data_IF_237443608006
#
_entry.id   IF_237443608006
#
_cell.length_a   1.000
_cell.length_b   1.000
_cell.length_c   1.000
_cell.angle_alpha   90.00
_cell.angle_beta   90.00
_cell.angle_gamma   90.00
#
_symmetry.space_group_name_H-M   'P 1'
#
loop_
_entity.id
_entity.type
_entity.pdbx_description
1 polymer ?
#
# COMPACT_ATOMS: atom_id res chain seq x y z
N UNK A 1 10.32 -11.81 -9.64
CA UNK A 1 9.56 -13.10 -9.76
C UNK A 1 8.19 -13.35 -10.25
N UNK A 2 7.42 -13.64 -10.72
CA UNK A 2 6.08 -14.04 -11.42
C UNK A 2 5.11 -13.72 -10.33
N UNK A 3 3.64 -13.77 -10.31
CA UNK A 3 2.85 -13.43 -9.18
C UNK A 3 2.30 -14.50 -8.89
N UNK A 4 1.96 -15.91 -10.28
CA UNK A 4 1.52 -17.10 -9.80
C UNK A 4 2.66 -17.95 -8.71
N UNK A 5 4.12 -17.86 -9.11
CA UNK A 5 4.91 -18.37 -8.09
C UNK A 5 4.85 -17.89 -6.32
N UNK A 6 4.76 -16.58 -6.49
CA UNK A 6 4.40 -15.54 -5.29
C UNK A 6 3.49 -16.49 -4.46
N UNK A 7 2.62 -16.76 -5.28
CA UNK A 7 0.79 -16.96 -4.37
C UNK A 7 1.19 -18.73 -4.25
N UNK A 8 2.26 -19.33 -4.63
CA UNK A 8 2.46 -20.62 -4.37
C UNK A 8 3.56 -20.87 -3.06
N UNK A 9 4.67 -19.67 -2.72
CA UNK A 9 5.13 -19.52 -1.88
C UNK A 9 4.69 -19.15 -0.60
N UNK A 10 3.70 -18.31 -0.89
CA UNK A 10 2.93 -17.86 0.23
C UNK A 10 1.54 -19.09 0.73
N UNK A 11 1.17 -19.54 -0.44
CA UNK A 11 0.24 -21.33 0.31
C UNK A 11 1.21 -22.00 1.05
N UNK A 12 2.58 -22.60 0.54
CA UNK A 12 3.62 -23.14 1.23
C UNK A 12 3.46 -22.44 2.88
N UNK A 13 3.64 -21.61 3.08
CA UNK A 13 3.76 -20.73 4.19
C UNK A 13 2.66 -20.73 4.93
N UNK A 14 1.63 -20.58 4.63
CA UNK A 14 0.40 -20.04 5.28
C UNK A 14 -0.71 -21.29 5.42
N UNK A 15 -0.49 -22.27 3.91
CA UNK A 15 -1.56 -23.73 4.33
C UNK A 15 -0.94 -24.45 5.31
N UNK A 16 0.04 -24.39 5.86
CA UNK A 16 0.01 -25.14 7.15
C UNK A 16 -0.56 -24.77 8.30
N UNK A 17 -1.05 -23.53 8.14
CA UNK A 17 -1.52 -22.80 9.70
C UNK A 17 -2.75 -23.28 9.47
N UNK A 18 -3.15 -24.25 9.94
CA UNK A 18 -4.53 -24.75 9.61
C UNK A 18 -6.16 -23.56 10.66
N UNK A 19 -5.74 -22.90 11.28
CA UNK A 19 -6.19 -21.93 12.18
C UNK A 19 -6.45 -20.39 11.69
N UNK A 20 -5.46 -20.08 10.76
CA UNK A 20 -5.71 -18.98 9.99
C UNK A 20 -6.50 -19.20 9.14
N UNK A 21 -6.66 -20.62 8.34
CA UNK A 21 -7.41 -20.58 7.27
C UNK A 21 -9.07 -21.06 7.08
N UNK A 22 -8.81 -21.01 8.93
CA UNK A 22 -10.28 -21.53 9.47
C UNK A 22 -10.91 -20.04 9.91
N UNK A 23 -9.65 -18.87 9.73
CA UNK A 23 -10.85 -17.64 9.85
C UNK A 23 -10.82 -17.18 9.23
N UNK A 24 -10.29 -17.08 8.34
CA UNK A 24 -10.36 -16.67 6.69
C UNK A 24 -11.99 -17.43 6.44
N UNK A 25 -11.76 -18.84 6.39
CA UNK A 25 -12.98 -19.66 5.76
C UNK A 25 -14.37 -19.01 6.59
N UNK A 26 -14.04 -18.77 8.08
CA UNK A 26 -15.25 -18.19 8.58
C UNK A 26 -15.75 -16.89 8.64
N UNK A 27 -14.75 -16.02 8.06
CA UNK A 27 -14.68 -14.39 7.51
C UNK A 27 -16.02 -14.79 6.41
N UNK A 28 -15.32 -15.71 5.32
CA UNK A 28 -15.98 -15.89 3.74
C UNK A 28 -17.08 -15.89 3.89
N UNK A 29 -17.17 -17.23 4.91
CA UNK A 29 -19.09 -17.73 5.06
C UNK A 29 -19.65 -16.68 5.96
N UNK A 30 -19.72 -15.58 6.97
CA UNK A 30 -19.82 -14.38 7.35
C UNK A 30 -20.50 -13.83 6.28
N UNK A 31 -19.53 -12.85 5.36
CA UNK A 31 -19.82 -11.95 4.34
C UNK A 31 -20.35 -12.31 3.10
N UNK A 32 -20.09 -14.42 2.67
CA UNK A 32 -21.31 -14.74 1.67
C UNK A 32 -23.25 -14.86 2.32
N UNK A 33 -23.17 -14.95 3.59
CA UNK A 33 -24.21 -15.16 4.30
C UNK A 33 -25.04 -13.90 4.51
N UNK A 34 -24.35 -12.79 4.67
CA UNK A 34 -24.31 -11.31 4.57
C UNK A 34 -25.18 -10.68 3.10
N UNK A 35 -24.31 -11.32 2.29
CA UNK A 35 -24.60 -10.80 0.66
C UNK A 35 -25.71 -11.23 0.47
N UNK A 36 -26.10 -13.00 0.88
CA UNK A 36 -27.30 -13.37 -0.30
C UNK A 36 -28.48 -13.10 0.45
N UNK A 37 -28.39 -12.78 2.15
CA UNK A 37 -29.62 -11.86 2.42
C UNK A 37 -29.88 -10.71 1.88
N UNK A 38 -28.98 -10.10 1.91
CA UNK A 38 -28.93 -8.44 1.49
C UNK A 38 -29.52 -8.57 -0.21
N UNK A 39 -29.31 -9.37 -0.82
CA UNK A 39 -29.12 -9.67 -2.56
C UNK A 39 -30.89 -9.89 -2.60
N UNK A 40 -31.42 -11.20 -1.96
CA UNK A 40 -33.23 -11.73 -1.51
C UNK A 40 -33.42 -10.10 -1.30
N UNK A 41 -32.74 -9.50 -0.21
CA UNK A 41 -34.32 -8.50 0.43
C UNK A 41 -34.31 -7.61 -0.78
N UNK A 42 -32.90 -7.03 -1.43
CA UNK A 42 -33.11 -5.96 -2.54
C UNK A 42 -34.04 -6.42 -3.41
N UNK A 43 -34.18 -7.63 -4.01
CA UNK A 43 -34.73 -8.45 -5.42
C UNK A 43 -35.97 -8.37 -4.49
N UNK A 44 -36.74 -8.86 -3.49
CA UNK A 44 -38.09 -8.66 -2.97
C UNK A 44 -38.53 -7.42 -3.15
N UNK A 45 -37.52 -6.58 -2.40
CA UNK A 45 -38.09 -5.03 -2.33
C UNK A 45 -38.39 -4.40 -3.88
N UNK A 46 -37.47 -4.66 -4.51
CA UNK A 46 -37.56 -4.23 -5.75
C UNK A 46 -39.11 -4.45 -6.79
N UNK A 47 -39.31 -5.90 -6.85
CA UNK A 47 -40.74 -6.18 -6.75
C UNK A 47 -41.75 -6.24 -6.00
N UNK A 48 -41.80 -5.99 -4.82
CA UNK A 48 -42.60 -5.32 -3.99
C UNK A 48 -42.51 -4.14 -4.66
N UNK A 49 -41.84 -3.09 -5.22
CA UNK A 49 -42.33 -1.87 -5.38
C UNK A 49 -42.73 -2.03 -6.83
N UNK A 50 -42.33 -2.78 -8.04
CA UNK A 50 -43.50 -2.75 -9.15
C UNK A 50 -44.25 -3.50 -8.74
N UNK A 51 -44.57 -4.63 -7.79
CA UNK A 51 -46.35 -4.95 -8.21
C UNK A 51 -46.98 -3.65 -7.25
N UNK A 52 -46.63 -2.92 -6.08
CA UNK A 52 -47.39 -2.14 -5.51
C UNK A 52 -47.76 -0.98 -6.47
N UNK A 53 -46.56 -0.42 -7.57
CA UNK A 53 -46.99 0.30 -8.18
C UNK A 53 -47.84 0.26 -9.59
N UNK A 54 -47.92 -1.24 -10.06
CA UNK A 54 -48.49 -1.69 -11.16
C UNK A 54 -50.15 -1.72 -10.86
N UNK A 55 -50.05 -2.55 -9.77
CA UNK A 55 -51.31 -2.77 -9.06
C UNK A 55 -51.90 -2.05 -8.54
N UNK A 56 -51.42 -0.85 -7.61
CA UNK A 56 -52.24 0.12 -7.36
C UNK A 56 -52.54 1.30 -7.99
N UNK A 57 -52.10 1.48 -9.79
CA UNK A 57 -52.71 2.31 -11.02
C UNK A 57 -53.61 1.44 -11.45
N UNK A 58 -53.82 0.25 -11.40
CA UNK A 58 -55.21 -0.31 -12.60
C UNK A 58 -55.81 -1.09 -11.72
N UNK A 59 -55.67 -1.49 -10.01
CA UNK A 59 -56.77 -2.47 -9.29
C UNK A 59 -57.27 -1.95 -8.03
N UNK A 60 -58.41 -2.66 -7.48
CA UNK A 60 -58.84 -1.89 -6.39
C UNK A 60 -58.27 -2.78 -5.13
N UNK A 61 -58.15 -1.44 -4.18
CA UNK A 61 -57.09 -1.49 -2.66
C UNK A 61 -56.77 -2.92 -1.97
N UNK A 62 -58.14 -4.27 -2.04
CA UNK A 62 -57.56 -5.30 -1.57
C UNK A 62 -55.50 -6.22 -2.31
N UNK A 63 -55.68 -5.47 -3.43
CA UNK A 63 -54.47 -5.98 -4.13
C UNK A 63 -53.15 -5.41 -3.96
N UNK A 64 -53.38 -3.57 -3.65
CA UNK A 64 -52.31 -3.26 -2.73
C UNK A 64 -51.75 -3.66 -1.73
N UNK A 65 -52.31 -4.57 -1.01
CA UNK A 65 -52.43 -5.34 0.29
C UNK A 65 -51.08 -6.80 0.09
N UNK A 66 -51.02 -6.95 -0.82
CA UNK A 66 -50.12 -8.15 -1.55
C UNK A 66 -48.87 -7.54 -1.62
N UNK A 67 -48.75 -5.98 -2.54
CA UNK A 67 -47.32 -5.41 -2.32
C UNK A 67 -46.80 -5.11 -1.43
N UNK A 68 -47.39 -4.84 0.00
CA UNK A 68 -46.92 -4.07 0.76
C UNK A 68 -47.06 -5.24 1.68
N UNK A 69 -47.43 -6.66 1.47
CA UNK A 69 -47.48 -7.68 2.61
C UNK A 69 -45.98 -8.72 1.64
N UNK A 70 -45.37 -8.21 0.50
CA UNK A 70 -44.41 -8.37 -0.29
C UNK A 70 -42.99 -7.61 0.38
N UNK A 71 -43.03 -6.35 0.36
CA UNK A 71 -42.63 -5.38 1.17
C UNK A 71 -41.76 -5.55 2.33
N UNK A 72 -42.77 -6.08 3.34
CA UNK A 72 -42.79 -6.36 4.61
C UNK A 72 -41.54 -7.70 4.35
N UNK A 73 -42.21 -8.95 3.91
CA UNK A 73 -40.84 -10.03 3.88
C UNK A 73 -39.75 -9.08 3.57
N UNK A 74 -39.30 -8.41 2.24
CA UNK A 74 -38.06 -7.84 2.01
C UNK A 74 -37.82 -6.70 3.16
N UNK A 75 -38.60 -6.62 3.33
CA UNK A 75 -37.40 -5.70 5.23
C UNK A 75 -37.01 -6.49 6.29
N UNK A 76 -38.11 -7.50 6.21
CA UNK A 76 -37.87 -8.52 7.33
C UNK A 76 -36.33 -9.60 6.77
N UNK A 77 -36.20 -9.76 5.30
CA UNK A 77 -34.72 -10.42 5.04
C UNK A 77 -33.66 -9.08 5.44
N UNK A 78 -33.77 -8.24 5.23
CA UNK A 78 -32.78 -6.57 5.12
C UNK A 78 -32.90 -6.68 6.54
N UNK A 79 -33.64 -7.08 7.76
CA UNK A 79 -33.48 -6.62 9.08
C UNK A 79 -32.37 -7.82 9.46
N UNK A 80 -32.72 -8.96 8.96
CA UNK A 80 -31.88 -10.70 9.03
C UNK A 80 -30.73 -10.28 9.03
N UNK A 81 -30.34 -9.45 7.36
CA UNK A 81 -28.92 -9.21 6.65
C UNK A 81 -28.43 -8.33 7.70
N UNK A 82 -29.39 -7.48 8.33
CA UNK A 82 -28.29 -6.73 9.53
C UNK A 82 -27.77 -7.31 10.75
N UNK A 83 -28.56 -7.66 11.03
CA UNK A 83 -28.48 -9.35 12.13
C UNK A 83 -27.06 -9.54 12.17
N UNK A 84 -27.31 -10.44 10.96
CA UNK A 84 -25.96 -11.23 10.92
C UNK A 84 -24.90 -10.29 10.45
N UNK A 85 -24.69 -9.38 10.28
CA UNK A 85 -23.57 -8.90 10.51
C UNK A 85 -23.34 -8.32 11.60
N UNK A 86 -24.06 -7.96 12.11
CA UNK A 86 -23.92 -7.10 13.62
C UNK A 86 -23.45 -7.85 14.97
N UNK A 87 -24.29 -9.04 14.55
CA UNK A 87 -24.42 -10.24 15.88
C UNK A 87 -23.32 -11.32 15.66
N UNK A 88 -22.03 -10.75 13.98
CA UNK A 88 -21.42 -11.83 13.80
C UNK A 88 -19.92 -11.45 14.46
N UNK A 89 -19.33 -12.37 15.28
CA UNK A 89 -17.87 -12.54 15.70
C UNK A 89 -16.96 -11.90 14.52
N UNK A 90 -17.51 -11.11 13.35
CA UNK A 90 -16.54 -10.53 12.82
C UNK A 90 -15.33 -9.76 12.94
N UNK A 91 -15.38 -8.95 14.04
CA UNK A 91 -14.79 -7.52 14.46
C UNK A 91 -13.40 -8.41 15.19
N UNK A 92 -14.29 -9.69 15.73
CA UNK A 92 -13.08 -10.83 16.60
C UNK A 92 -12.13 -11.70 15.57
N UNK A 93 -12.98 -12.17 14.55
CA UNK A 93 -12.33 -13.03 13.16
C UNK A 93 -11.30 -11.83 12.56
N UNK A 94 -11.94 -10.88 12.56
CA UNK A 94 -10.54 -9.54 11.91
C UNK A 94 -9.42 -9.24 12.85
N UNK A 95 -9.73 -9.51 13.52
CA UNK A 95 -8.81 -8.91 14.74
C UNK A 95 -7.70 -10.42 14.35
N UNK A 96 -8.04 -11.96 14.74
CA UNK A 96 -7.39 -12.73 14.60
C UNK A 96 -6.98 -13.20 13.02
N UNK A 97 -7.89 -12.94 12.52
CA UNK A 97 -7.12 -12.87 10.89
C UNK A 97 -5.51 -11.77 10.64
N UNK A 98 -5.80 -10.61 11.62
CA UNK A 98 -4.64 -9.58 11.29
C UNK A 98 -3.08 -9.64 12.45
N UNK A 99 -3.86 -10.57 13.29
CA UNK A 99 -2.73 -11.19 14.29
C UNK A 99 -2.22 -12.44 13.87
N UNK A 100 -2.86 -13.65 12.95
CA UNK A 100 -2.03 -14.85 12.39
C UNK A 100 -1.33 -14.05 11.33
N UNK A 101 -1.83 -13.33 10.46
CA UNK A 101 -1.02 -12.75 9.25
C UNK A 101 0.65 -12.04 9.35
N UNK A 102 0.84 -11.47 10.73
CA UNK A 102 1.62 -10.91 10.94
C UNK A 102 2.54 -12.31 11.80
N UNK A 103 2.17 -13.19 12.21
CA UNK A 103 2.43 -13.95 13.24
C UNK A 103 3.61 -15.12 12.38
N UNK A 104 4.67 -15.65 13.45
CA UNK A 104 5.81 -16.17 13.33
C UNK A 104 6.11 -15.81 12.42
N UNK A 105 6.72 -15.07 11.81
CA UNK A 105 7.81 -14.42 11.34
C UNK A 105 7.19 -14.76 9.56
N UNK A 106 6.43 -14.91 8.91
CA UNK A 106 5.71 -15.76 8.03
C UNK A 106 6.07 -14.97 7.07
N UNK A 107 6.00 -13.50 7.37
CA UNK A 107 6.12 -12.17 6.60
C UNK A 107 7.46 -12.01 5.87
N UNK A 108 8.82 -12.15 7.43
CA UNK A 108 9.98 -12.38 6.72
C UNK A 108 10.36 -13.54 5.95
N UNK A 109 10.07 -14.34 5.93
CA UNK A 109 10.11 -15.79 4.69
C UNK A 109 9.71 -15.55 3.67
N UNK A 110 8.33 -14.83 3.64
CA UNK A 110 7.87 -14.57 2.29
C UNK A 110 8.44 -13.21 1.52
N UNK A 111 9.25 -12.38 2.34
CA UNK A 111 9.53 -11.06 1.80
C UNK A 111 11.22 -11.45 1.32
N UNK A 112 11.51 -12.41 1.90
CA UNK A 112 13.21 -13.21 1.85
C UNK A 112 13.23 -14.26 0.73
N UNK A 113 12.63 -14.88 0.43
CA UNK A 113 12.19 -15.56 -0.43
C UNK A 113 12.21 -14.49 -1.94
N UNK A 114 11.39 -13.52 -1.55
CA UNK A 114 10.95 -12.75 -3.04
C UNK A 114 11.59 -12.02 -3.24
N UNK A 115 12.62 -11.44 -2.58
CA UNK A 115 13.92 -10.40 -2.39
C UNK A 115 15.31 -11.61 -3.41
N UNK A 116 15.11 -12.65 -2.67
CA UNK A 116 15.79 -13.52 -3.34
C UNK A 116 15.71 -14.02 -4.64
N UNK A 117 14.88 -14.01 -5.61
CA UNK A 117 14.39 -13.75 -6.73
C UNK A 117 14.33 -12.95 -7.66
N UNK A 118 14.79 -11.69 -7.15
CA UNK A 118 15.13 -10.58 -7.86
C UNK A 118 16.58 -10.74 -8.59
N UNK A 119 16.83 -9.81 -9.33
CA UNK A 119 18.30 -9.24 -9.67
C UNK A 119 18.71 -8.27 -8.97
N UNK A 120 19.79 -8.35 -8.58
CA UNK A 120 21.11 -7.49 -7.62
C UNK A 120 20.73 -8.05 -6.19
N UNK A 121 20.50 -8.98 -5.88
CA UNK A 121 19.92 -9.72 -4.88
C UNK A 121 21.56 -10.19 -4.47
N UNK A 122 22.59 -10.15 -4.94
CA UNK A 122 23.67 -10.94 -4.41
C UNK A 122 24.36 -10.61 -3.10
N UNK A 123 23.96 -9.14 -3.23
CA UNK A 123 24.16 -8.23 -1.77
C UNK A 123 23.57 -7.59 -1.00
N UNK A 124 22.25 -8.61 -0.97
CA UNK A 124 21.34 -8.39 0.25
C UNK A 124 21.57 -9.66 0.92
N UNK A 125 21.86 -9.48 2.39
CA UNK A 125 21.91 -10.33 3.51
C UNK A 125 21.17 -10.23 4.46
N UNK A 126 20.80 -11.39 5.54
CA UNK A 126 20.08 -10.51 6.54
C UNK A 126 18.21 -9.78 6.62
N UNK A 127 17.74 -10.52 5.82
CA UNK A 127 16.77 -9.51 5.70
C UNK A 127 15.53 -10.07 6.65
N UNK A 128 15.18 -9.01 7.70
CA UNK A 128 14.59 -8.87 8.66
C UNK A 128 13.12 -8.32 8.35
N UNK A 129 11.84 -8.64 8.44
CA UNK A 129 10.19 -7.76 8.74
C UNK A 129 10.49 -7.29 10.11
N UNK A 130 10.13 -5.99 10.38
CA UNK A 130 9.73 -5.59 11.81
C UNK A 130 8.22 -4.91 11.78
N UNK A 131 7.25 -5.84 12.26
CA UNK A 131 6.20 -5.23 12.16
C UNK A 131 6.11 -4.06 13.68
N UNK A 132 5.62 -2.65 13.25
CA UNK A 132 5.71 -1.45 14.47
C UNK A 132 4.25 -1.58 15.10
N UNK A 133 3.33 -1.30 14.26
CA UNK A 133 1.92 -1.34 14.60
C UNK A 133 0.63 -2.39 13.67
N UNK A 134 -0.06 -3.05 14.35
CA UNK A 134 -0.53 -4.22 13.50
C UNK A 134 -1.85 -3.43 13.76
N UNK A 135 -2.49 -2.79 15.05
CA UNK A 135 -3.90 -2.14 15.24
C UNK A 135 -4.18 -1.35 13.88
N UNK A 136 -3.40 -0.88 13.38
CA UNK A 136 -3.71 0.33 12.18
C UNK A 136 -4.69 -0.07 11.05
N UNK A 137 -4.97 -1.74 10.88
CA UNK A 137 -6.15 -1.89 10.13
C UNK A 137 -7.12 -2.10 10.26
N UNK A 138 -7.11 -2.13 11.76
CA UNK A 138 -8.74 -2.34 12.79
C UNK A 138 -9.42 -1.37 13.00
N UNK A 139 -9.03 0.05 12.93
CA UNK A 139 -9.70 1.28 12.76
C UNK A 139 -9.82 2.02 11.62
N UNK A 140 -11.37 1.66 11.26
CA UNK A 140 -11.42 2.51 10.34
C UNK A 140 -11.19 4.10 10.41
N UNK A 141 -10.64 4.51 9.56
CA UNK A 141 -10.51 6.13 8.94
C UNK A 141 -9.60 6.71 10.15
N UNK A 142 -8.92 6.30 10.93
CA UNK A 142 -7.42 6.37 11.77
C UNK A 142 -6.18 6.02 11.32
N UNK A 143 -6.15 7.07 10.11
CA UNK A 143 -4.50 7.38 9.44
C UNK A 143 -3.70 7.39 10.67
N UNK A 144 -2.79 6.83 10.58
CA UNK A 144 -1.87 6.85 11.94
C UNK A 144 -1.07 8.52 11.85
N UNK A 145 -0.70 8.84 13.23
CA UNK A 145 -1.03 9.77 13.32
C UNK A 145 1.01 10.59 13.19
N UNK A 146 1.95 9.17 13.15
CA UNK A 146 3.40 8.77 13.19
C UNK A 146 3.99 8.20 11.97
N UNK A 147 5.09 9.33 11.24
CA UNK A 147 5.35 8.58 10.85
C UNK A 147 6.55 7.26 11.53
N UNK A 148 6.95 7.15 12.35
CA UNK A 148 7.67 6.37 13.06
C UNK A 148 6.93 4.50 13.43
N UNK A 149 5.51 4.29 13.32
CA UNK A 149 4.76 3.71 13.61
C UNK A 149 4.38 2.89 12.46
N UNK A 150 5.24 2.81 11.13
CA UNK A 150 5.29 1.92 10.08
C UNK A 150 6.14 0.68 9.87
N UNK A 151 5.70 -0.53 9.15
CA UNK A 151 6.41 -1.72 9.27
C UNK A 151 7.66 -1.46 7.89
N UNK A 152 8.31 -2.04 8.62
CA UNK A 152 9.60 -1.42 7.67
C UNK A 152 10.42 -3.32 7.74
N UNK A 153 11.54 -3.44 6.43
CA UNK A 153 12.28 -4.34 6.47
C UNK A 153 13.61 -3.48 6.66
N UNK A 154 14.63 -4.75 7.26
CA UNK A 154 15.85 -3.92 7.40
C UNK A 154 16.79 -5.31 6.53
N UNK A 155 17.84 -5.35 6.44
CA UNK A 155 18.73 -5.97 5.10
C UNK A 155 20.31 -5.22 5.29
N UNK A 156 21.05 -6.11 5.37
CA UNK A 156 22.71 -5.59 4.80
C UNK A 156 23.10 -5.23 3.88
N UNK A 157 23.45 -4.45 2.93
CA UNK A 157 23.99 -4.62 1.67
C UNK A 157 25.11 -4.07 1.63
N UNK A 158 25.89 -4.85 1.20
CA UNK A 158 27.69 -5.12 1.27
C UNK A 158 28.22 -4.61 2.59
N UNK A 159 27.71 -5.70 3.26
CA UNK A 159 27.39 -5.46 4.59
C UNK A 159 27.73 -4.01 5.60
N UNK A 160 26.74 -2.62 5.00
CA UNK A 160 26.24 -2.08 5.18
C UNK A 160 24.83 -1.78 5.61
N UNK A 161 23.73 -1.69 6.72
CA UNK A 161 23.01 -1.60 7.69
C UNK A 161 21.83 -0.83 6.27
N UNK A 162 21.10 -1.16 5.98
CA UNK A 162 19.97 -0.25 4.68
C UNK A 162 18.50 -0.98 5.94
N UNK A 163 17.61 0.15 6.00
CA UNK A 163 16.32 0.40 6.42
C UNK A 163 15.26 0.43 5.58
N UNK A 164 14.82 -0.09 4.87
CA UNK A 164 13.35 0.25 3.89
C UNK A 164 12.08 0.50 4.47
N UNK A 165 11.22 1.24 4.31
CA UNK A 165 9.28 1.40 4.62
C UNK A 165 8.82 2.39 4.04
N UNK A 166 7.70 1.88 3.46
CA UNK A 166 6.74 2.91 3.08
C UNK A 166 6.26 3.77 3.87
N UNK A 167 6.32 5.24 3.67
CA UNK A 167 5.92 5.69 4.90
C UNK A 167 3.95 6.05 4.32
N UNK A 168 3.40 6.47 5.41
CA UNK A 168 1.94 6.94 5.58
C UNK A 168 1.49 7.43 4.64
N UNK A 169 0.54 7.28 3.74
CA UNK A 169 -0.28 8.02 2.46
C UNK A 169 -0.77 9.13 3.45
N UNK A 170 -0.38 10.29 2.74
CA UNK A 170 -1.04 11.79 3.18
C UNK A 170 -2.07 11.95 2.09
N UNK A 171 -3.32 11.80 2.85
CA UNK A 171 -4.67 12.46 2.31
C UNK A 171 -4.81 13.35 1.43
N UNK A 172 -4.81 14.22 0.30
CA UNK A 172 -5.04 15.09 0.16
C UNK A 172 -6.59 15.62 -0.89
N UNK A 173 -7.24 16.18 -0.27
CA UNK A 173 -8.69 16.94 -0.98
C UNK A 173 -8.68 18.34 -1.45
N UNK A 174 -9.48 17.82 -2.98
CA UNK A 174 -9.30 19.20 -3.74
C UNK A 174 -10.67 19.33 -3.80
N UNK A 175 -11.51 20.33 -4.16
CA UNK A 175 -12.82 20.81 -4.44
C UNK A 175 -12.75 21.73 -5.35
N UNK A 176 -13.25 21.27 -6.40
CA UNK A 176 -13.51 22.38 -7.26
C UNK A 176 -15.15 23.23 -7.62
N UNK A 177 -15.50 23.82 -7.20
CA UNK A 177 -17.11 24.47 -7.69
C UNK A 177 -17.45 24.64 -8.94
N UNK A 178 -17.90 23.90 -9.60
CA UNK A 178 -18.54 24.47 -11.33
C UNK A 178 -19.91 24.65 -10.98
N UNK A 179 -20.27 25.93 -11.80
CA UNK A 179 -22.04 25.99 -12.03
C UNK A 179 -22.58 25.80 -10.53
N UNK A 180 -22.29 25.89 -9.21
CA UNK A 180 -22.75 25.58 -7.28
C UNK A 180 -22.75 24.46 -7.47
N UNK A 181 -22.19 23.32 -7.98
CA UNK A 181 -22.16 22.07 -7.40
C UNK A 181 -20.05 21.83 -7.24
N UNK A 182 -20.47 21.57 -6.03
CA UNK A 182 -18.31 21.18 -5.52
C UNK A 182 -18.83 19.72 -5.73
N UNK A 183 -17.47 19.25 -6.88
CA UNK A 183 -16.86 18.54 -7.29
C UNK A 183 -15.69 18.13 -5.75
N UNK A 184 -15.74 16.96 -5.41
CA UNK A 184 -14.21 16.83 -4.45
C UNK A 184 -13.29 15.47 -5.22
N UNK A 185 -12.07 16.29 -4.65
CA UNK A 185 -11.15 15.01 -5.93
C UNK A 185 -10.53 14.80 -4.57
N UNK A 186 -10.02 13.52 -4.83
CA UNK A 186 -9.70 13.02 -3.29
C UNK A 186 -7.89 11.92 -3.98
N UNK A 187 -6.52 12.38 -3.68
CA UNK A 187 -6.03 11.53 -3.57
C UNK A 187 -4.91 11.18 -2.86
N UNK A 188 -3.63 10.62 -3.12
CA UNK A 188 -2.91 10.14 -1.62
C UNK A 188 -1.52 10.26 -2.14
N UNK A 189 -0.77 10.79 -1.57
CA UNK A 189 0.79 11.26 -1.87
C UNK A 189 1.13 9.67 -0.71
N UNK A 190 1.68 9.32 -1.68
CA UNK A 190 2.65 7.89 -1.30
C UNK A 190 3.98 8.02 -1.55
N UNK A 191 4.71 8.00 -0.29
CA UNK A 191 5.94 7.78 -0.45
C UNK A 191 6.99 6.57 0.34
N UNK A 192 8.14 6.45 -0.34
CA UNK A 192 8.82 5.38 0.32
C UNK A 192 10.12 5.85 0.67
N UNK A 193 10.95 5.21 1.79
CA UNK A 193 12.01 5.92 2.42
C UNK A 193 12.91 4.42 2.60
N UNK A 194 14.57 4.78 1.82
CA UNK A 194 15.35 3.71 2.19
C UNK A 194 15.93 4.65 2.80
N UNK A 195 16.94 4.50 3.97
CA UNK A 195 17.55 4.47 4.60
C UNK A 195 18.82 3.52 4.76
N UNK A 196 20.26 4.49 4.12
CA UNK A 196 21.12 3.24 4.10
C UNK A 196 22.43 3.68 5.08
N UNK A 197 22.96 3.55 5.99
CA UNK A 197 24.24 3.88 7.18
C UNK A 197 25.23 4.48 5.97
N UNK A 198 25.24 5.13 6.06
CA UNK A 198 27.02 6.26 5.36
C UNK A 198 27.92 6.25 6.50
N UNK A 199 28.97 5.46 5.71
CA UNK A 199 30.23 5.40 6.00
C UNK A 199 31.25 6.12 5.13
N UNK A 200 30.86 6.28 4.12
CA UNK A 200 31.87 7.27 3.03
C UNK A 200 31.48 8.81 3.25
N UNK A 201 31.52 9.53 3.52
CA UNK A 201 31.23 10.77 3.77
C UNK A 201 30.93 11.40 5.32
N UNK A 202 31.99 12.26 5.74
CA UNK A 202 31.87 13.12 7.25
C UNK A 202 30.57 13.78 7.25
N UNK A 203 30.57 14.27 8.43
CA UNK A 203 29.26 15.25 8.80
C UNK A 203 29.57 16.33 8.09
N UNK A 204 30.59 16.84 7.22
CA UNK A 204 30.55 18.06 6.85
C UNK A 204 29.52 18.01 5.15
N UNK A 205 29.40 16.74 4.85
CA UNK A 205 28.39 16.34 3.53
C UNK A 205 26.88 16.40 4.00
N UNK A 206 26.65 16.16 5.53
CA UNK A 206 25.32 16.67 6.02
C UNK A 206 24.56 17.63 4.90
N UNK A 207 23.12 17.38 4.59
CA UNK A 207 22.20 18.64 4.69
C UNK A 207 22.60 18.39 2.76
N UNK A 208 23.73 17.86 2.01
CA UNK A 208 23.78 17.64 0.46
C UNK A 208 22.68 17.04 0.15
N UNK A 209 22.01 17.61 -0.72
CA UNK A 209 20.50 16.71 -1.08
C UNK A 209 20.49 17.09 -2.51
N UNK A 210 20.25 16.04 -3.36
CA UNK A 210 19.95 15.71 -4.83
C UNK A 210 18.10 15.49 -4.82
N UNK A 211 17.76 16.70 -5.81
CA UNK A 211 16.24 16.22 -6.19
C UNK A 211 16.15 16.25 -7.59
N UNK A 212 15.16 16.51 -7.75
CA UNK A 212 14.61 16.31 -9.38
C UNK A 212 15.28 18.03 -10.09
N UNK A 213 16.00 17.91 -11.10
CA UNK A 213 16.44 19.15 -11.78
C UNK A 213 14.91 20.14 -12.01
N UNK A 214 15.00 21.63 -11.80
CA UNK A 214 14.10 22.64 -12.54
C UNK A 214 15.24 23.02 -13.40
N UNK A 215 14.78 23.39 -14.64
CA UNK A 215 15.16 23.87 -15.95
C UNK A 215 16.24 25.21 -15.53
N UNK A 216 16.30 25.84 -14.33
CA UNK A 216 17.06 27.13 -14.13
C UNK A 216 17.34 26.95 -12.73
N UNK A 217 18.71 26.31 -12.27
CA UNK A 217 19.30 26.74 -10.98
C UNK A 217 20.59 27.57 -10.71
N UNK A 218 21.09 27.88 -9.81
CA UNK A 218 22.17 29.01 -9.50
C UNK A 218 23.29 27.52 -8.74
N UNK A 219 22.69 26.67 -9.01
CA UNK A 219 23.78 25.42 -7.73
C UNK A 219 24.47 25.22 -8.78
N UNK A 220 25.55 24.04 -8.50
CA UNK A 220 26.26 23.36 -8.97
C UNK A 220 25.80 22.32 -9.81
N UNK A 221 26.65 22.49 -10.85
CA UNK A 221 26.14 21.75 -12.17
C UNK A 221 27.43 20.83 -12.50
N UNK A 222 27.20 19.82 -13.24
CA UNK A 222 28.17 18.52 -13.33
C UNK A 222 28.28 18.84 -15.03
N UNK A 223 29.50 18.47 -15.69
CA UNK A 223 29.65 18.65 -16.82
C UNK A 223 28.31 17.42 -17.62
N UNK A 224 27.64 16.43 -17.42
CA UNK A 224 27.10 16.12 -17.59
C UNK A 224 25.84 16.50 -17.90
N UNK A 225 25.00 17.22 -18.99
CA UNK A 225 24.05 17.65 -19.36
C UNK A 225 22.72 16.54 -19.24
N UNK A 226 22.51 15.29 -19.22
CA UNK A 226 21.96 14.16 -19.16
C UNK A 226 21.39 14.28 -17.88
N UNK A 227 22.57 14.65 -16.93
CA UNK A 227 22.05 14.80 -15.32
C UNK A 227 21.62 16.07 -14.51
N UNK A 228 22.32 16.93 -15.39
CA UNK A 228 21.73 18.25 -15.25
C UNK A 228 20.61 18.57 -15.57
N UNK A 229 20.08 18.19 -16.67
CA UNK A 229 18.23 18.21 -16.87
C UNK A 229 17.57 17.36 -16.06
N UNK A 230 17.97 16.10 -15.42
CA UNK A 230 16.98 15.06 -14.79
C UNK A 230 17.10 15.43 -13.13
N UNK A 231 17.91 16.05 -12.19
CA UNK A 231 18.97 15.95 -11.48
C UNK A 231 19.25 17.61 -10.77
N UNK A 232 18.75 18.26 -9.81
CA UNK A 232 19.51 19.51 -8.96
C UNK A 232 19.89 19.32 -7.94
N UNK A 233 21.17 19.52 -7.45
CA UNK A 233 21.75 19.44 -6.06
C UNK A 233 21.96 20.66 -5.10
N UNK A 234 21.54 20.93 -4.20
CA UNK A 234 21.20 21.89 -3.31
C UNK A 234 23.24 22.70 -2.36
N UNK A 235 23.55 22.70 -3.62
CA UNK A 235 25.22 23.39 -3.25
C UNK A 235 25.31 24.49 -4.00
N UNK A 236 26.10 25.29 -4.07
CA UNK A 236 26.93 26.54 -4.77
C UNK A 236 27.79 25.58 -5.67
N UNK A 237 27.56 26.66 -7.23
CA UNK A 237 28.83 27.20 -8.19
C UNK A 237 29.78 27.00 -7.07
N UNK A 238 31.11 25.97 -6.92
CA UNK A 238 32.18 25.91 -6.62
C UNK A 238 32.41 25.30 -5.37
N UNK A 239 31.55 24.71 -4.62
CA UNK A 239 31.53 24.10 -3.39
C UNK A 239 32.35 22.58 -4.09
N UNK A 240 33.20 22.15 -3.27
CA UNK A 240 33.87 21.09 -3.36
C UNK A 240 33.41 19.76 -3.12
N UNK A 241 32.57 20.35 -1.92
CA UNK A 241 31.79 18.82 -1.76
C UNK A 241 30.89 18.42 -2.69
N UNK A 242 30.18 19.19 -3.84
CA UNK A 242 29.53 18.72 -4.92
C UNK A 242 30.30 18.15 -5.43
N UNK A 243 31.46 18.15 -6.14
CA UNK A 243 32.24 17.58 -7.16
C UNK A 243 32.77 16.11 -6.31
N UNK A 244 33.16 16.24 -4.86
CA UNK A 244 33.38 15.11 -4.43
C UNK A 244 32.65 13.50 -4.34
N UNK A 245 31.13 14.27 -3.98
CA UNK A 245 29.83 13.61 -3.73
C UNK A 245 29.54 12.94 -5.29
N UNK A 246 29.69 13.83 -6.27
CA UNK A 246 29.15 13.37 -7.86
C UNK A 246 30.14 12.97 -8.43
N UNK A 247 30.75 11.65 -7.86
CA UNK A 247 31.57 10.83 -8.92
C UNK A 247 31.13 10.46 -10.93
N UNK A 248 31.88 10.30 -11.08
CA UNK A 248 31.83 9.83 -12.33
C UNK A 248 30.55 8.61 -12.50
N UNK A 249 30.64 7.39 -11.43
CA UNK A 249 30.29 6.56 -11.61
C UNK A 249 28.51 6.89 -11.15
N UNK A 250 28.18 7.78 -10.15
CA UNK A 250 27.11 8.26 -9.51
C UNK A 250 25.98 9.13 -10.83
N UNK A 251 27.14 9.91 -11.83
CA UNK A 251 26.51 11.07 -12.13
C UNK A 251 26.08 9.86 -13.56
N UNK A 252 26.29 8.92 -14.32
CA UNK A 252 26.13 7.90 -15.01
C UNK A 252 25.16 7.59 -14.95
N UNK A 253 25.24 6.55 -13.19
CA UNK A 253 24.76 6.03 -13.03
C UNK A 253 22.95 6.82 -12.79
N UNK A 254 23.13 7.98 -12.17
CA UNK A 254 21.68 8.34 -11.83
C UNK A 254 21.02 9.09 -12.94
N UNK A 255 21.60 9.37 -14.09
CA UNK A 255 21.37 9.82 -16.09
C UNK A 255 21.14 8.44 -16.56
N UNK A 256 20.81 7.34 -15.96
CA UNK A 256 20.24 6.42 -16.39
C UNK A 256 19.04 5.83 -15.84
N UNK A 257 18.80 6.21 -14.72
CA UNK A 257 17.50 6.30 -14.01
C UNK A 257 16.18 6.88 -14.47
N UNK A 258 15.78 6.51 -15.05
CA UNK A 258 14.16 7.27 -15.35
C UNK A 258 12.78 6.75 -14.51
N UNK A 259 13.00 7.29 -13.66
CA UNK A 259 11.98 7.10 -12.45
C UNK A 259 10.99 8.40 -11.81
N UNK A 260 9.95 8.66 -12.39
CA UNK A 260 9.13 9.81 -12.31
C UNK A 260 8.42 9.59 -11.12
N UNK A 261 8.82 9.58 -9.93
CA UNK A 261 8.29 9.41 -8.45
C UNK A 261 9.50 9.42 -7.56
N UNK A 262 10.95 10.15 -7.97
CA UNK A 262 12.22 9.84 -7.01
C UNK A 262 12.07 11.09 -6.70
N UNK A 263 11.69 11.97 -5.35
CA UNK A 263 11.59 13.14 -4.32
C UNK A 263 12.84 13.25 -4.45
N UNK A 264 13.56 12.84 -3.92
CA UNK A 264 15.36 12.82 -3.60
C UNK A 264 16.41 12.33 -3.02
N UNK A 265 17.66 12.58 -2.97
CA UNK A 265 18.36 11.68 -1.91
C UNK A 265 19.47 12.76 -1.26
N UNK A 266 19.45 12.48 -0.08
CA UNK A 266 20.15 13.57 1.12
C UNK A 266 20.87 12.45 1.49
N UNK A 267 21.94 13.08 1.88
CA UNK A 267 23.04 12.76 3.37
C UNK A 267 22.56 13.59 4.72
N UNK A 268 22.01 13.20 5.91
CA UNK A 268 21.61 13.43 7.01
C UNK A 268 22.24 12.26 8.12
N UNK A 269 23.19 12.26 8.55
CA UNK A 269 24.19 11.13 8.91
C UNK A 269 24.32 10.07 8.08
N UNK A 270 22.85 9.52 7.86
CA UNK A 270 23.03 8.30 6.70
C UNK A 270 22.65 8.78 4.87
N UNK A 271 22.48 7.95 4.08
CA UNK A 271 21.43 8.19 2.98
C UNK A 271 19.96 7.78 3.48
N UNK A 272 19.62 8.71 2.87
CA UNK A 272 18.08 8.96 2.50
C UNK A 272 17.42 8.72 1.07
N UNK A 273 16.75 7.87 0.41
CA UNK A 273 16.15 8.30 -0.82
C UNK A 273 14.92 8.08 -0.40
N UNK A 274 14.17 8.89 -1.39
CA UNK A 274 12.54 9.20 -1.06
C UNK A 274 11.91 9.03 -2.62
N UNK A 275 11.13 8.03 -2.69
CA UNK A 275 10.42 8.63 -3.87
C UNK A 275 8.84 8.59 -3.25
N UNK A 276 7.91 9.88 -3.71
CA UNK A 276 6.74 10.05 -4.16
C UNK A 276 5.84 10.01 -4.99
N UNK A 277 4.99 9.33 -4.96
CA UNK A 277 3.85 9.05 -5.91
C UNK A 277 2.52 9.47 -5.70
N UNK A 278 1.90 9.90 -6.31
CA UNK A 278 0.38 10.50 -6.62
C UNK A 278 -0.74 9.19 -6.92
N UNK A 279 -1.57 8.96 -6.24
CA UNK A 279 -2.74 7.66 -6.34
C UNK A 279 -4.38 8.44 -6.33
N UNK A 280 -5.07 8.18 -6.90
CA UNK A 280 -6.91 8.69 -6.91
C UNK A 280 -7.20 7.29 -6.22
N UNK A 281 -7.62 7.92 -4.84
CA UNK A 281 -8.83 6.97 -3.92
C UNK A 281 -8.25 5.83 -3.53
N UNK A 282 -6.69 5.50 -3.70
CA UNK A 282 -6.39 4.67 -3.53
C UNK A 282 -4.85 5.14 -2.18
N UNK A 283 -4.79 4.80 -1.14
CA UNK A 283 -3.98 4.73 0.07
C UNK A 283 -2.70 3.35 -0.64
N UNK A 284 -1.66 3.92 -0.94
CA UNK A 284 -0.32 3.09 -0.22
C UNK A 284 -0.11 2.51 1.36
N UNK A 285 -0.48 1.16 1.53
CA UNK A 285 -0.11 0.62 2.85
C UNK A 285 0.83 0.22 3.09
N UNK A 286 1.34 0.62 4.30
CA UNK A 286 2.56 -0.05 4.88
C UNK A 286 3.08 -1.61 4.37
N UNK A 287 4.52 -1.54 4.81
CA UNK A 287 5.11 -3.21 3.88
C UNK A 287 3.93 -4.31 4.76
N UNK A 288 3.84 -5.11 3.55
CA UNK A 288 2.79 -6.24 4.61
C UNK A 288 1.49 -6.52 4.24
N UNK A 289 0.91 -5.07 4.37
CA UNK A 289 -0.38 -4.90 4.85
C UNK A 289 -1.06 -4.58 3.89
N UNK A 290 -2.41 -5.55 3.59
CA UNK A 290 -3.52 -5.65 2.80
C UNK A 290 -5.01 -5.09 2.99
N UNK A 291 -5.50 -4.61 2.40
CA UNK A 291 -7.11 -4.37 2.77
C UNK A 291 -8.32 -5.82 2.92
N UNK A 292 -7.49 -6.00 4.36
CA UNK A 292 -8.30 -7.38 4.98
C UNK A 292 -9.34 -7.08 4.84
N UNK A 293 -10.33 -6.14 4.64
CA UNK A 293 -11.89 -5.93 4.46
C UNK A 293 -12.23 -6.51 3.43
N UNK A 294 -11.14 -6.82 2.34
CA UNK A 294 -11.52 -6.89 1.07
C UNK A 294 -11.50 -8.42 0.96
N UNK A 295 -11.02 -9.03 1.60
CA UNK A 295 -10.20 -10.85 1.58
C UNK A 295 -11.94 -11.56 1.82
N UNK A 296 -12.16 -11.80 0.63
CA UNK A 296 -13.25 -12.81 0.70
C UNK A 296 -13.36 -14.50 0.58
N UNK A 297 -11.92 -14.59 0.71
CA UNK A 297 -11.82 -16.57 0.70
C UNK A 297 -10.08 -16.06 0.93
N UNK A 298 -9.40 -17.71 1.07
CA UNK A 298 -8.35 -17.46 1.18
C UNK A 298 -7.47 -17.64 -0.49
N UNK A 299 -8.09 -17.62 -1.43
CA UNK A 299 -7.60 -17.41 -3.01
C UNK A 299 -7.55 -15.74 -2.85
N UNK A 300 -7.96 -15.40 -2.30
CA UNK A 300 -8.71 -13.54 -2.76
C UNK A 300 -7.12 -13.07 -1.74
N UNK A 301 -7.27 -13.58 -0.39
CA UNK A 301 -5.66 -13.16 0.45
C UNK A 301 -4.27 -13.58 -0.48
N UNK A 302 -4.10 -14.95 -1.07
CA UNK A 302 -3.12 -14.79 -1.78
C UNK A 302 -2.97 -13.79 -2.36
N UNK A 303 -3.90 -13.73 -3.03
CA UNK A 303 -3.73 -12.90 -4.18
C UNK A 303 -3.57 -11.45 -4.05
N UNK A 304 -4.33 -10.92 -3.33
CA UNK A 304 -3.73 -9.29 -2.60
C UNK A 304 -2.18 -9.23 -1.95
N UNK A 305 -2.21 -10.39 -1.03
CA UNK A 305 -0.51 -10.41 -0.73
C UNK A 305 0.57 -10.44 -1.60
N UNK A 306 0.31 -11.32 -2.78
CA UNK A 306 1.18 -11.48 -3.71
C UNK A 306 1.28 -10.35 -4.70
N UNK A 307 0.12 -9.37 -4.38
CA UNK A 307 0.30 -8.26 -5.29
C UNK A 307 0.99 -7.13 -3.99
N UNK A 308 0.13 -7.20 -2.99
CA UNK A 308 1.12 -6.21 -2.30
C UNK A 308 2.98 -6.54 -2.15
N UNK A 309 2.94 -7.51 -1.72
CA UNK A 309 5.11 -7.90 -1.83
C UNK A 309 5.17 -7.66 -3.27
N UNK A 310 5.00 -8.16 -3.91
CA UNK A 310 5.61 -7.84 -5.73
C UNK A 310 6.09 -6.08 -5.32
N UNK A 311 4.16 -4.96 -5.21
CA UNK A 311 4.74 -3.71 -5.27
C UNK A 311 5.89 -3.67 -4.78
N UNK A 312 5.51 -4.09 -2.77
CA UNK A 312 7.12 -3.57 -2.26
C UNK A 312 8.19 -3.74 -2.01
N UNK A 313 8.39 -4.91 -2.86
CA UNK A 313 9.94 -5.23 -3.36
C UNK A 313 9.90 -4.42 -4.96
N UNK A 314 9.44 -4.67 -5.15
CA UNK A 314 9.57 -3.46 -6.45
C UNK A 314 9.94 -1.96 -6.28
N UNK A 315 9.26 -1.38 -5.43
CA UNK A 315 9.64 0.17 -4.91
C UNK A 315 10.80 -0.15 -3.66
N UNK A 316 11.37 -1.56 -2.76
CA UNK A 316 12.23 -1.39 -2.30
C UNK A 316 13.75 -1.47 -3.86
N UNK A 317 13.30 -2.09 -4.75
CA UNK A 317 14.67 -2.60 -5.61
C UNK A 317 14.88 -1.21 -6.42
N UNK A 318 13.94 -0.60 -6.41
CA UNK A 318 13.84 0.78 -7.34
C UNK A 318 14.71 2.06 -6.56
N UNK A 319 14.60 1.98 -4.93
CA UNK A 319 15.31 2.57 -4.38
C UNK A 319 16.20 2.10 -4.27
N UNK A 320 17.08 0.85 -4.32
CA UNK A 320 18.13 0.21 -3.95
C UNK A 320 19.40 0.85 -5.19
N UNK A 321 18.56 0.54 -6.63
CA UNK A 321 19.24 1.12 -7.53
C UNK A 321 20.00 2.59 -7.28
N UNK A 322 19.49 3.69 -6.20
CA UNK A 322 20.38 4.56 -6.18
C UNK A 322 21.95 4.59 -5.55
N UNK A 323 21.61 3.42 -4.22
CA UNK A 323 22.38 3.48 -3.25
C UNK A 323 23.34 2.51 -4.05
N UNK A 324 23.18 1.34 -4.78
CA UNK A 324 24.26 0.88 -5.84
C UNK A 324 25.20 1.76 -6.85
N UNK A 325 24.89 2.77 -6.90
CA UNK A 325 26.06 3.78 -7.55
C UNK A 325 26.66 4.63 -6.81
N UNK A 326 26.41 4.86 -5.39
CA UNK A 326 27.29 5.27 -4.73
C UNK A 326 28.32 4.15 -3.73
N UNK A 327 27.99 2.64 -3.67
CA UNK A 327 28.55 2.04 -3.28
C UNK A 327 29.05 0.95 -4.36
#
# INVERSE_FOLDING_TARGET
MDKAALKTIIGNIYDKDIEFVNIINSLSKVNKKFYIYAGVASLILMVGVCVSTALGLLLPLPYLCIGLIILGVGIFFLISAIKIYINSDRKELTKNFINHHFSKGKLDEVYRISISEEKGKDYIKDLKFFLVNPKTTIANNSYLERDDEVNYVTFLYKDIPVNFRNKLPIRHVERHTVDGETEEHVYYENSTLLKCENNLYDNTFNGLKITRGRMFDKNYQTESVVFNKLYDINLKKGDIRAAKFLTPKLIDGFSNIKHKDFNYLIIENDFKIEHTSFRDNAPQESLGVISFDTVFSYESYKKKLANKVKEDVHNLIKAMKYIEYIY
#
